data_IF_936732883634
#
_entry.id   IF_936732883634
#
_cell.length_a   1.000
_cell.length_b   1.000
_cell.length_c   1.000
_cell.angle_alpha   90.00
_cell.angle_beta   90.00
_cell.angle_gamma   90.00
#
_symmetry.space_group_name_H-M   'P 1'
#
loop_
_entity.id
_entity.type
_entity.pdbx_description
1 polymer ?
#
# COMPACT_ATOMS: atom_id res chain seq x y z
N UNK A 1 15.05 4.74 -5.50
CA UNK A 1 13.99 5.23 -6.37
C UNK A 1 12.36 4.90 -5.82
N UNK A 2 11.60 5.29 -5.38
CA UNK A 2 10.07 5.38 -5.17
C UNK A 2 9.52 5.68 -6.16
N UNK A 3 8.44 4.98 -7.19
CA UNK A 3 7.89 5.13 -8.10
C UNK A 3 6.76 4.66 -7.84
N UNK A 4 5.27 5.42 -8.15
CA UNK A 4 3.89 4.80 -7.98
C UNK A 4 3.37 4.21 -9.60
N UNK A 5 2.91 3.16 -9.61
CA UNK A 5 2.77 2.68 -10.71
C UNK A 5 0.86 3.64 -11.33
N UNK A 6 0.35 4.29 -10.83
CA UNK A 6 -0.71 4.82 -11.17
C UNK A 6 -1.36 6.11 -10.21
N UNK A 7 -2.12 6.92 -10.68
CA UNK A 7 -2.41 8.14 -8.91
C UNK A 7 -4.33 7.23 -8.54
N UNK A 8 -4.50 5.67 -9.03
CA UNK A 8 -5.25 4.94 -8.11
C UNK A 8 -5.02 5.02 -6.52
N UNK A 9 -5.84 4.58 -5.60
CA UNK A 9 -6.27 3.99 -4.13
C UNK A 9 -5.63 3.08 -4.27
N UNK A 10 -3.99 2.82 -3.23
CA UNK A 10 -3.64 1.44 -3.68
C UNK A 10 -3.07 1.05 -4.46
N UNK A 11 -2.83 1.61 -5.29
CA UNK A 11 -1.37 1.67 -6.35
C UNK A 11 -0.45 0.91 -6.36
N UNK A 12 0.46 0.03 -6.87
CA UNK A 12 1.29 -0.14 -6.83
C UNK A 12 2.66 0.90 -6.71
N UNK A 13 3.47 0.53 -5.48
CA UNK A 13 4.89 1.32 -5.44
C UNK A 13 5.53 0.72 -5.54
N UNK A 14 6.72 0.90 -6.61
CA UNK A 14 7.88 0.29 -7.22
C UNK A 14 9.03 0.99 -5.97
N UNK A 15 9.86 0.08 -5.02
CA UNK A 15 10.53 0.31 -4.70
C UNK A 15 12.08 0.06 -5.34
N UNK A 16 13.28 0.58 -5.51
CA UNK A 16 14.85 0.24 -6.14
C UNK A 16 15.51 0.87 -4.44
N UNK A 17 16.10 0.08 -4.38
CA UNK A 17 17.31 0.47 -3.85
C UNK A 17 18.44 0.64 -4.08
N UNK A 18 18.49 -0.75 -5.28
CA UNK A 18 20.25 -1.14 -5.78
C UNK A 18 20.03 -1.00 -7.06
N UNK A 19 18.95 -0.65 -7.95
CA UNK A 19 18.69 -0.09 -9.56
C UNK A 19 18.09 -1.67 -10.06
N UNK A 20 18.19 -1.97 -11.07
CA UNK A 20 17.91 -3.25 -12.17
C UNK A 20 19.43 -4.31 -11.89
N UNK A 21 19.05 -4.80 -11.32
CA UNK A 21 20.90 -5.94 -10.66
C UNK A 21 20.54 -7.20 -11.75
N UNK A 22 18.73 -7.04 -11.92
CA UNK A 22 18.27 -8.33 -12.75
C UNK A 22 17.74 -8.28 -13.64
N UNK A 23 18.00 -9.09 -14.66
CA UNK A 23 17.20 -9.32 -16.15
C UNK A 23 15.70 -10.09 -15.57
N UNK A 24 15.75 -11.48 -15.32
CA UNK A 24 15.05 -12.21 -14.92
C UNK A 24 14.50 -12.63 -13.33
N UNK A 25 14.55 -12.19 -12.51
CA UNK A 25 14.04 -11.66 -11.07
C UNK A 25 13.38 -10.62 -10.90
N UNK A 26 12.82 -10.48 -10.37
CA UNK A 26 12.11 -9.50 -9.74
C UNK A 26 12.99 -8.32 -8.85
N UNK A 27 12.93 -6.32 -9.28
CA UNK A 27 14.49 -5.92 -8.62
C UNK A 27 13.42 -5.29 -7.26
N UNK A 28 12.53 -5.60 -6.70
CA UNK A 28 11.82 -5.12 -5.72
C UNK A 28 12.78 -5.74 -4.29
N UNK A 29 12.82 -5.14 -3.21
CA UNK A 29 13.32 -5.58 -2.14
C UNK A 29 12.76 -6.50 -1.39
N UNK A 30 13.77 -7.19 -0.62
CA UNK A 30 12.91 -8.01 0.59
C UNK A 30 12.43 -7.13 1.37
N UNK A 31 11.03 -7.30 1.93
CA UNK A 31 10.31 -6.72 3.30
C UNK A 31 10.62 -7.68 4.70
N UNK A 32 10.95 -7.21 5.59
CA UNK A 32 11.05 -7.85 7.05
C UNK A 32 9.94 -7.19 7.86
N UNK A 33 9.67 -7.77 8.37
CA UNK A 33 8.29 -7.05 9.54
C UNK A 33 8.78 -8.02 11.08
N UNK A 34 9.42 -7.00 11.61
CA UNK A 34 9.92 -7.75 13.30
C UNK A 34 10.55 -8.99 13.56
N UNK A 35 11.82 -9.24 12.19
CA UNK A 35 12.40 -10.22 12.35
C UNK A 35 11.65 -11.28 11.20
N UNK A 36 10.77 -11.02 10.73
CA UNK A 36 10.22 -11.80 9.50
C UNK A 36 10.29 -11.50 8.35
N UNK A 37 11.30 -12.36 7.23
CA UNK A 37 10.13 -12.04 5.87
C UNK A 37 9.55 -11.93 5.13
N UNK A 38 8.79 -11.19 4.92
CA UNK A 38 7.41 -11.70 4.12
C UNK A 38 8.17 -12.26 2.64
N UNK A 39 7.95 -13.35 2.40
CA UNK A 39 7.58 -13.22 1.00
C UNK A 39 6.99 -12.62 0.10
N UNK A 40 7.84 -12.06 -1.09
CA UNK A 40 7.58 -11.17 -2.17
C UNK A 40 6.94 -11.72 -3.11
N UNK A 41 6.57 -13.19 -3.40
CA UNK A 41 6.45 -14.01 -4.06
C UNK A 41 4.67 -13.32 -4.21
N UNK A 42 5.16 -12.66 -5.74
CA UNK A 42 3.43 -12.86 -6.11
C UNK A 42 2.45 -11.75 -5.84
N UNK A 43 2.10 -10.73 -5.14
CA UNK A 43 1.42 -9.94 -5.26
C UNK A 43 0.77 -8.96 -6.26
N UNK A 44 1.32 -9.56 -6.83
CA UNK A 44 0.71 -9.34 -8.18
C UNK A 44 -0.33 -10.75 -8.35
N UNK A 45 -1.97 -9.73 -8.28
CA UNK A 45 -2.44 -11.46 -8.30
C UNK A 45 -2.89 -12.17 -9.69
N UNK A 46 -1.83 -13.30 -9.59
CA UNK A 46 -1.73 -14.26 -10.59
C UNK A 46 -3.05 -14.79 -10.30
N UNK A 47 -3.93 -14.54 -11.45
CA UNK A 47 -5.37 -15.17 -11.44
C UNK A 47 -5.81 -14.66 -12.55
N UNK A 48 -5.23 -14.29 -13.65
CA UNK A 48 -5.94 -13.57 -15.09
C UNK A 48 -4.85 -14.49 -15.72
N UNK A 49 -5.67 -15.77 -16.75
CA UNK A 49 -5.19 -16.44 -18.04
C UNK A 49 -4.48 -15.52 -18.84
N UNK A 50 -3.63 -15.75 -19.53
CA UNK A 50 -2.64 -14.84 -20.60
C UNK A 50 -3.40 -13.86 -21.50
N UNK A 51 -4.74 -14.08 -21.32
CA UNK A 51 -5.76 -13.58 -22.19
C UNK A 51 -6.47 -12.12 -22.06
N UNK A 52 -6.38 -11.54 -20.87
CA UNK A 52 -7.15 -10.55 -19.58
C UNK A 52 -5.43 -9.62 -20.08
N UNK A 53 -5.58 -8.46 -21.15
CA UNK A 53 -4.97 -7.41 -21.23
C UNK A 53 -5.96 -6.50 -20.43
N UNK A 54 -5.67 -6.57 -18.98
CA UNK A 54 -6.40 -5.81 -18.06
C UNK A 54 -5.98 -5.98 -16.60
N UNK A 55 -4.35 -6.55 -16.64
CA UNK A 55 -3.16 -6.85 -15.36
C UNK A 55 -3.58 -5.46 -14.70
N UNK A 56 -4.28 -6.32 -13.28
CA UNK A 56 -4.15 -5.04 -11.97
C UNK A 56 -3.27 -4.87 -11.60
N UNK A 57 -3.20 -3.00 -11.34
CA UNK A 57 -1.92 -3.04 -11.50
C UNK A 57 -1.19 -3.44 -9.77
N UNK A 58 0.23 -3.73 -9.88
CA UNK A 58 0.79 -4.65 -8.70
C UNK A 58 0.19 -3.84 -7.73
N UNK A 59 -0.17 -4.30 -6.26
CA UNK A 59 -0.17 -3.62 -5.22
C UNK A 59 0.90 -3.60 -4.76
N UNK A 60 0.92 -2.18 -3.80
CA UNK A 60 1.67 -1.88 -2.55
C UNK A 60 1.88 -3.15 -1.41
N UNK A 61 3.63 -3.71 -1.82
CA UNK A 61 3.17 -4.84 -0.69
C UNK A 61 3.39 -4.15 0.37
N UNK A 62 3.53 -2.95 1.25
CA UNK A 62 3.26 -2.26 2.49
C UNK A 62 1.60 -2.26 2.86
N UNK A 63 0.74 -2.58 1.64
CA UNK A 63 -0.67 -2.60 2.39
C UNK A 63 -0.89 -3.36 3.36
N UNK A 64 0.26 -4.52 3.90
CA UNK A 64 -0.65 -5.24 4.61
C UNK A 64 -0.34 -4.84 5.85
N UNK A 65 0.69 -3.77 6.53
CA UNK A 65 0.62 -3.12 7.59
C UNK A 65 -0.05 -1.84 7.69
N UNK A 66 -0.69 -1.25 9.27
CA UNK A 66 -1.14 -0.16 9.33
C UNK A 66 0.40 0.68 9.40
N UNK A 67 -0.18 1.45 9.08
CA UNK A 67 1.18 2.75 9.06
C UNK A 67 1.29 3.18 10.64
N UNK A 68 0.04 3.44 11.09
CA UNK A 68 0.50 3.96 12.66
C UNK A 68 0.81 2.58 13.44
N UNK A 69 1.15 1.62 13.08
CA UNK A 69 1.76 0.49 13.83
C UNK A 69 3.29 0.36 13.98
N UNK A 70 3.82 1.04 13.04
CA UNK A 70 5.21 1.21 12.52
C UNK A 70 6.06 2.08 13.48
N UNK A 71 6.50 1.20 13.94
CA UNK A 71 7.80 2.18 15.00
C UNK A 71 8.82 2.77 14.47
N UNK A 72 9.21 2.11 13.39
CA UNK A 72 10.44 2.65 12.06
C UNK A 72 10.69 2.05 11.47
N UNK A 73 11.60 2.34 10.38
CA UNK A 73 11.78 1.59 8.78
C UNK A 73 12.75 2.06 8.63
N UNK A 74 13.70 0.87 8.38
CA UNK A 74 15.59 0.87 7.94
C UNK A 74 15.45 0.05 6.17
N UNK A 75 16.24 0.77 5.50
CA UNK A 75 16.99 0.49 4.62
C UNK A 75 18.03 -0.17 4.57
N UNK A 76 18.53 -1.26 4.62
CA UNK A 76 19.59 -2.06 4.36
C UNK A 76 20.08 -2.18 2.98
N UNK A 77 21.12 -1.44 2.57
CA UNK A 77 21.73 -1.43 1.34
C UNK A 77 23.12 -1.99 1.17
N UNK A 78 24.01 -2.22 2.23
CA UNK A 78 24.94 -2.85 1.84
C UNK A 78 25.09 -4.09 2.32
N UNK A 79 26.21 -4.81 1.23
CA UNK A 79 25.98 -6.14 0.73
C UNK A 79 26.12 -7.05 2.43
N UNK A 80 27.11 -6.49 3.57
CA UNK A 80 27.35 -6.51 4.81
C UNK A 80 25.60 -7.05 5.69
N UNK A 81 24.82 -5.98 5.49
CA UNK A 81 23.90 -5.80 6.05
C UNK A 81 22.79 -6.77 5.60
N UNK A 82 23.18 -6.97 4.59
CA UNK A 82 21.86 -8.19 3.76
C UNK A 82 22.28 -9.55 3.71
N UNK A 83 23.60 -9.78 3.60
CA UNK A 83 24.07 -11.20 4.13
C UNK A 83 23.21 -12.26 4.99
N UNK A 84 22.60 -11.71 6.03
CA UNK A 84 21.84 -12.48 6.52
C UNK A 84 20.53 -12.97 5.85
N UNK A 85 19.93 -12.33 5.06
CA UNK A 85 18.77 -12.58 4.28
C UNK A 85 19.13 -13.65 2.88
N UNK A 86 20.39 -13.64 3.05
CA UNK A 86 21.24 -14.37 1.51
C UNK A 86 20.60 -14.10 0.32
N UNK A 87 20.55 -15.02 -0.78
CA UNK A 87 19.96 -14.62 -2.08
C UNK A 87 18.97 -13.30 -2.42
N UNK A 88 17.70 -13.39 -1.04
CA UNK A 88 17.10 -12.84 -1.10
C UNK A 88 16.71 -11.46 -0.72
N UNK A 89 17.78 -10.99 0.04
CA UNK A 89 18.23 -9.66 0.35
C UNK A 89 19.24 -8.87 -0.98
N UNK A 90 19.69 -9.58 -2.01
CA UNK A 90 20.28 -8.93 -3.05
C UNK A 90 20.14 -8.08 -3.48
N UNK A 91 18.61 -7.51 -3.76
CA UNK A 91 18.00 -5.93 -3.87
C UNK A 91 18.26 -5.07 -3.28
N UNK A 92 18.22 -5.49 -1.81
CA UNK A 92 17.74 -4.84 -0.80
C UNK A 92 17.53 -4.71 -0.01
N UNK A 93 17.28 -4.45 1.47
CA UNK A 93 15.96 -5.11 2.64
C UNK A 93 15.61 -4.07 2.81
N UNK A 94 14.06 -3.79 3.31
CA UNK A 94 13.45 -3.17 4.22
C UNK A 94 13.15 -3.65 5.41
N UNK A 95 13.37 -3.17 6.39
CA UNK A 95 13.60 -3.50 7.88
C UNK A 95 12.66 -2.99 8.39
N UNK A 96 11.08 -3.23 8.96
CA UNK A 96 9.91 -2.71 9.25
C UNK A 96 9.88 -3.42 10.88
N UNK A 97 9.94 -1.97 11.89
CA UNK A 97 9.88 -2.52 13.19
C UNK A 97 8.05 -2.16 14.11
N UNK A 98 7.80 -2.82 14.22
CA UNK A 98 6.25 -2.30 14.92
C UNK A 98 6.22 -1.96 16.37
N UNK A 99 5.08 -1.31 16.53
CA UNK A 99 5.35 -0.46 17.93
C UNK A 99 5.24 -1.81 19.27
N UNK A 100 5.78 -1.54 20.21
CA UNK A 100 5.47 -2.21 21.68
C UNK A 100 4.57 -1.55 22.18
N UNK A 101 4.42 -2.04 23.33
CA UNK A 101 3.52 -1.47 24.61
C UNK A 101 4.84 -0.60 25.31
N UNK A 102 4.72 0.44 25.78
CA UNK A 102 5.69 1.45 26.32
C UNK A 102 6.01 1.94 28.01
N UNK A 103 4.24 1.47 28.54
CA UNK A 103 4.05 1.85 29.74
C UNK A 103 3.47 0.34 30.69
N UNK A 104 3.88 0.54 31.95
CA UNK A 104 3.37 -0.34 32.92
C UNK A 104 1.43 -0.37 32.90
N UNK A 105 0.89 0.71 32.84
CA UNK A 105 -0.82 1.35 32.85
C UNK A 105 -0.74 0.64 31.23
N UNK A 106 -2.18 0.21 31.34
CA UNK A 106 -2.98 -0.07 29.91
C UNK A 106 -3.08 1.16 29.37
N UNK A 107 -2.51 1.55 28.12
CA UNK A 107 -2.64 2.96 26.86
C UNK A 107 -3.49 2.41 26.19
N UNK A 108 -4.98 3.23 26.00
CA UNK A 108 -5.53 3.16 24.91
C UNK A 108 -5.03 4.95 23.82
N UNK A 109 -5.16 4.28 22.96
CA UNK A 109 -4.78 5.33 21.69
C UNK A 109 -5.98 5.18 20.69
N UNK A 110 -6.64 5.95 20.44
CA UNK A 110 -7.13 6.68 18.55
C UNK A 110 -6.82 7.47 18.28
N UNK A 111 -6.36 7.50 17.14
CA UNK A 111 -6.04 8.03 16.23
C UNK A 111 -6.98 8.09 14.96
N UNK A 112 -7.76 9.68 14.28
CA UNK A 112 -8.32 9.53 13.21
C UNK A 112 -7.85 10.37 12.58
N UNK A 113 -7.96 10.34 11.11
CA UNK A 113 -7.51 11.62 9.83
C UNK A 113 -8.46 11.32 8.95
N UNK A 114 -8.77 12.90 8.17
CA UNK A 114 -9.31 13.17 7.11
C UNK A 114 -8.64 13.74 6.06
N UNK A 115 -8.45 13.48 5.15
CA UNK A 115 -7.89 13.55 4.02
C UNK A 115 -8.40 13.94 2.69
N UNK A 116 -8.62 15.32 2.39
CA UNK A 116 -9.15 15.33 0.91
C UNK A 116 -8.44 15.59 -0.71
N UNK A 117 -8.67 14.76 -1.05
CA UNK A 117 -7.79 14.65 -2.73
C UNK A 117 -8.68 15.47 -4.12
N UNK A 118 -7.52 16.25 -4.90
CA UNK A 118 -8.50 16.98 -6.04
C UNK A 118 -7.40 16.88 -6.76
N UNK A 119 -8.04 16.60 -8.35
CA UNK A 119 -6.76 16.54 -9.30
C UNK A 119 -6.14 18.16 -9.54
N UNK A 120 -4.97 18.22 -9.70
CA UNK A 120 -4.61 19.43 -10.04
C UNK A 120 -3.92 19.37 -11.55
N UNK A 121 -4.58 20.38 -11.78
CA UNK A 121 -4.41 20.99 -13.86
C UNK A 121 -5.52 20.36 -14.74
N UNK A 122 -5.65 21.12 -15.73
CA UNK A 122 -7.02 20.70 -16.28
C UNK A 122 -6.04 19.74 -17.38
N UNK A 123 -6.45 18.95 -17.95
CA UNK A 123 -6.22 18.19 -19.34
C UNK A 123 -6.98 19.24 -20.52
N UNK A 124 -5.43 20.18 -21.18
CA UNK A 124 -6.17 20.62 -22.25
C UNK A 124 -6.56 19.45 -23.34
N UNK A 125 -7.67 18.88 -23.57
CA UNK A 125 -8.17 18.06 -23.95
C UNK A 125 -9.00 19.25 -25.03
N UNK A 126 -9.14 18.78 -26.81
CA UNK A 126 -10.06 19.77 -27.83
C UNK A 126 -11.41 19.24 -27.46
N UNK A 127 -12.17 20.34 -27.22
CA UNK A 127 -13.84 20.49 -27.09
C UNK A 127 -13.91 19.39 -28.26
N UNK A 128 -15.34 18.98 -28.26
CA UNK A 128 -15.96 18.15 -29.98
C UNK A 128 -15.71 19.50 -30.73
N UNK A 129 -16.15 20.51 -30.77
CA UNK A 129 -16.28 21.92 -31.64
C UNK A 129 -14.91 21.91 -32.24
N UNK A 130 -13.92 22.27 -31.65
CA UNK A 130 -12.32 22.38 -31.88
C UNK A 130 -11.50 21.49 -32.15
N UNK A 131 -12.30 19.90 -31.86
CA UNK A 131 -11.61 18.70 -32.41
C UNK A 131 -12.12 18.56 -34.22
N UNK A 132 -13.76 19.04 -34.51
CA UNK A 132 -14.52 18.71 -35.78
C UNK A 132 -13.58 19.92 -36.74
N UNK A 133 -13.27 21.34 -35.84
CA UNK A 133 -13.02 22.21 -37.06
C UNK A 133 -10.71 21.92 -37.32
N UNK A 134 -10.82 21.01 -36.34
CA UNK A 134 -9.42 20.87 -36.75
C UNK A 134 -9.03 19.44 -37.70
N UNK A 135 -10.12 18.24 -37.20
CA UNK A 135 -10.46 17.32 -38.41
C UNK A 135 -11.30 17.41 -39.18
N UNK A 136 -12.03 18.39 -40.07
CA UNK A 136 -13.06 18.25 -41.33
C UNK A 136 -13.32 16.81 -41.38
N UNK A 137 -14.43 16.74 -41.55
CA UNK A 137 -15.88 15.05 -41.42
C UNK A 137 -15.61 14.62 -40.52
N UNK A 138 -15.09 15.19 -39.65
CA UNK A 138 -15.22 14.12 -38.27
C UNK A 138 -16.20 14.77 -37.40
N UNK A 139 -17.02 15.76 -38.14
CA UNK A 139 -17.92 16.20 -37.40
C UNK A 139 -19.62 15.69 -37.13
N UNK A 140 -19.89 14.98 -36.04
CA UNK A 140 -20.88 13.83 -35.59
C UNK A 140 -21.92 14.80 -35.29
N UNK A 141 -22.29 16.31 -35.06
CA UNK A 141 -23.34 16.94 -34.27
C UNK A 141 -23.50 16.58 -32.99
N UNK A 142 -22.59 16.40 -32.09
CA UNK A 142 -22.09 16.28 -31.06
C UNK A 142 -22.49 17.56 -29.90
N UNK A 143 -23.19 17.36 -28.79
CA UNK A 143 -22.77 18.53 -27.95
C UNK A 143 -21.66 18.23 -27.16
N UNK A 144 -20.84 19.90 -27.06
CA UNK A 144 -19.53 19.85 -26.60
C UNK A 144 -20.07 19.29 -24.72
N UNK A 145 -19.65 18.58 -24.44
CA UNK A 145 -19.40 17.70 -23.25
C UNK A 145 -18.15 17.49 -23.01
N UNK A 146 -17.72 17.92 -21.11
CA UNK A 146 -16.91 17.82 -20.66
C UNK A 146 -16.74 16.47 -19.82
N UNK A 147 -16.06 16.14 -20.58
CA UNK A 147 -15.93 14.26 -20.03
C UNK A 147 -15.40 14.22 -18.70
N UNK A 148 -14.15 15.40 -19.14
CA UNK A 148 -13.74 15.33 -17.65
C UNK A 148 -14.72 15.45 -15.93
N UNK A 149 -15.05 16.24 -16.39
CA UNK A 149 -15.76 16.67 -14.97
C UNK A 149 -17.10 15.85 -14.40
N UNK A 150 -17.18 15.00 -16.07
CA UNK A 150 -18.08 13.41 -15.83
C UNK A 150 -17.78 12.61 -14.71
N UNK A 151 -16.17 12.14 -15.36
CA UNK A 151 -15.53 11.05 -14.35
C UNK A 151 -14.79 11.59 -13.55
N UNK A 152 -14.34 12.75 -13.31
CA UNK A 152 -13.84 13.61 -11.70
C UNK A 152 -14.89 13.73 -10.91
N UNK A 153 -13.92 13.49 -9.71
CA UNK A 153 -14.75 14.04 -8.37
C UNK A 153 -13.31 14.13 -7.39
N UNK A 154 -14.00 14.77 -6.14
CA UNK A 154 -12.96 14.58 -5.08
C UNK A 154 -12.73 13.11 -4.40
N UNK A 155 -11.78 13.39 -3.80
CA UNK A 155 -11.16 11.80 -3.00
C UNK A 155 -11.40 11.99 -1.88
N UNK A 156 -11.98 11.30 -1.38
CA UNK A 156 -12.06 11.51 0.46
C UNK A 156 -11.38 10.23 0.89
N UNK A 157 -10.47 10.46 2.16
CA UNK A 157 -9.98 9.57 2.68
C UNK A 157 -9.49 9.41 3.98
N UNK A 158 -10.61 8.38 4.67
CA UNK A 158 -10.45 8.33 6.39
C UNK A 158 -9.83 7.29 6.75
N UNK A 159 -9.28 7.29 7.63
CA UNK A 159 -8.56 6.75 8.63
C UNK A 159 -8.92 6.54 10.21
N UNK A 160 -9.05 5.45 10.19
CA UNK A 160 -9.50 5.63 11.83
C UNK A 160 -8.80 4.24 13.05
N UNK A 161 -8.04 4.19 13.62
CA UNK A 161 -6.89 3.08 14.62
C UNK A 161 -7.46 3.33 15.74
N UNK A 162 -7.30 2.44 16.39
CA UNK A 162 -7.52 2.32 17.93
C UNK A 162 -6.82 1.03 17.94
N UNK A 163 -5.92 1.46 19.13
CA UNK A 163 -4.72 0.46 19.33
C UNK A 163 -4.81 0.66 21.37
N UNK A 164 -4.59 -0.71 21.71
CA UNK A 164 -4.38 -0.88 23.17
C UNK A 164 -2.82 -1.62 23.49
N UNK A 165 -2.46 -1.23 24.51
CA UNK A 165 -0.61 -1.59 24.93
C UNK A 165 -0.70 -1.63 26.52
N UNK A 166 0.20 -2.31 26.52
CA UNK A 166 0.39 -2.33 28.06
C UNK A 166 2.36 -3.08 27.96
N UNK A 167 3.23 -2.80 28.84
CA UNK A 167 4.15 -3.28 29.02
C UNK A 167 4.40 -3.60 30.70
N UNK A 168 5.32 -4.54 31.03
CA UNK A 168 5.86 -4.85 32.02
C UNK A 168 7.11 -5.52 32.22
N UNK A 169 7.42 -5.81 33.17
CA UNK A 169 9.28 -6.60 33.21
C UNK A 169 9.55 -7.44 32.40
N UNK A 170 8.56 -8.10 32.39
CA UNK A 170 8.69 -9.47 31.61
C UNK A 170 7.53 -9.67 30.38
N UNK A 171 6.74 -8.79 30.14
CA UNK A 171 6.04 -8.71 28.72
C UNK A 171 5.38 -7.67 28.19
N UNK A 172 5.28 -8.00 27.20
CA UNK A 172 4.91 -6.78 26.30
C UNK A 172 3.85 -7.18 25.29
N UNK A 173 2.64 -6.24 25.30
CA UNK A 173 0.92 -6.56 24.81
C UNK A 173 1.06 -5.48 23.83
N UNK A 174 0.42 -5.72 22.68
CA UNK A 174 -0.06 -4.25 22.05
C UNK A 174 -1.57 -5.21 20.85
N UNK A 175 -2.55 -4.71 21.16
CA UNK A 175 -3.62 -4.81 19.76
C UNK A 175 -3.87 -3.94 19.47
N UNK A 176 -3.70 -3.58 18.00
CA UNK A 176 -4.81 -2.79 17.30
C UNK A 176 -5.49 -3.44 16.21
N UNK A 177 -6.49 -2.22 15.78
CA UNK A 177 -7.57 -1.85 14.66
C UNK A 177 -7.38 -1.01 13.81
N UNK A 178 -7.39 -0.89 12.28
CA UNK A 178 -7.20 0.08 11.66
C UNK A 178 -8.24 -0.32 10.78
N UNK A 179 -8.99 0.52 10.62
CA UNK A 179 -9.64 0.82 9.07
C UNK A 179 -9.72 2.37 8.06
N UNK A 180 -9.20 2.38 7.16
CA UNK A 180 -9.30 3.33 6.09
C UNK A 180 -10.34 2.50 4.58
N UNK A 181 -10.69 3.84 4.56
CA UNK A 181 -11.90 4.19 3.75
C UNK A 181 -11.20 5.31 2.59
N UNK A 182 -10.70 5.02 1.40
CA UNK A 182 -10.20 5.60 0.55
C UNK A 182 -10.87 6.24 -1.00
N UNK A 183 -12.01 7.09 -1.53
CA UNK A 183 -12.87 7.57 -2.64
C UNK A 183 -11.46 8.27 -3.37
N UNK A 184 -11.43 7.46 -4.32
CA UNK A 184 -10.88 8.25 -5.95
C UNK A 184 -10.80 9.22 -6.46
N UNK A 185 -10.18 9.88 -7.00
CA UNK A 185 -10.32 10.82 -7.78
C UNK A 185 -10.85 10.88 -8.83
N UNK A 186 -11.43 9.71 -9.53
CA UNK A 186 -12.18 9.40 -10.43
C UNK A 186 -13.22 8.62 -9.65
N UNK A 187 -14.36 9.14 -10.50
CA UNK A 187 -15.90 8.04 -9.85
C UNK A 187 -15.58 7.05 -10.18
N UNK A 188 -16.48 6.27 -8.95
CA UNK A 188 -16.54 4.78 -9.06
C UNK A 188 -15.01 4.13 -8.64
N UNK A 189 -13.99 4.77 -8.17
CA UNK A 189 -12.91 4.11 -7.39
C UNK A 189 -12.43 4.22 -5.95
N UNK A 190 -11.96 3.49 -5.41
CA UNK A 190 -11.75 3.19 -4.28
C UNK A 190 -11.14 2.06 -3.22
N UNK A 191 -10.84 2.28 -2.54
CA UNK A 191 -9.94 1.30 -1.69
C UNK A 191 -10.82 0.77 -0.34
N UNK A 192 -10.34 0.19 0.29
CA UNK A 192 -11.10 0.12 2.26
C UNK A 192 -10.27 -1.11 2.18
N UNK A 193 -9.75 -0.92 3.14
CA UNK A 193 -8.59 -1.24 4.46
C UNK A 193 -8.97 -1.73 5.65
N UNK A 194 -9.02 -2.87 5.80
CA UNK A 194 -9.31 -3.05 7.52
C UNK A 194 -8.09 -4.17 7.73
N UNK A 195 -7.22 -3.68 9.38
CA UNK A 195 -6.02 -4.23 9.36
C UNK A 195 -6.24 -4.57 11.32
N UNK A 196 -5.83 -5.98 11.99
CA UNK A 196 -5.83 -6.27 12.72
C UNK A 196 -4.26 -6.58 13.19
N UNK A 197 -3.67 -6.21 14.00
CA UNK A 197 -2.50 -6.08 14.83
C UNK A 197 -2.62 -6.42 16.49
N UNK A 198 -2.06 -7.76 16.46
CA UNK A 198 -1.27 -8.28 17.58
C UNK A 198 -0.20 -8.52 18.01
N UNK A 199 0.59 -7.93 19.11
CA UNK A 199 2.07 -8.28 18.99
C UNK A 199 2.22 -8.29 20.56
N UNK A 200 3.13 -9.47 21.38
CA UNK A 200 3.23 -10.11 22.45
C UNK A 200 4.60 -10.45 22.40
N UNK A 201 5.12 -10.17 23.43
CA UNK A 201 6.72 -10.38 23.75
C UNK A 201 6.37 -10.99 25.28
N UNK A 202 6.78 -12.17 25.46
CA UNK A 202 7.53 -12.79 27.13
C UNK A 202 8.77 -12.93 27.27
N UNK A 203 9.43 -12.52 28.24
CA UNK A 203 9.98 -13.14 28.75
C UNK A 203 9.96 -14.68 29.73
N UNK A 204 10.81 -15.32 29.93
CA UNK A 204 10.41 -16.55 30.62
C UNK A 204 12.03 -16.81 31.49
N UNK A 205 11.99 -17.51 32.95
CA UNK A 205 12.42 -18.03 33.26
C UNK A 205 13.84 -16.69 33.28
N UNK A 206 13.88 -15.42 33.95
CA UNK A 206 14.66 -14.37 33.78
C UNK A 206 15.13 -14.67 32.96
N UNK A 207 14.54 -14.31 31.94
CA UNK A 207 14.94 -14.09 30.69
C UNK A 207 15.84 -15.29 29.51
N UNK A 208 15.49 -16.23 30.27
CA UNK A 208 16.07 -17.32 29.40
C UNK A 208 15.58 -18.01 28.14
N UNK A 209 13.97 -17.77 28.28
CA UNK A 209 13.16 -17.96 27.03
C UNK A 209 12.75 -16.92 26.85
N UNK A 210 12.58 -16.38 25.70
CA UNK A 210 11.59 -14.97 24.62
C UNK A 210 10.74 -15.84 23.76
N UNK A 211 9.63 -15.74 23.91
CA UNK A 211 8.91 -15.47 22.96
C UNK A 211 7.99 -14.43 22.42
N UNK A 212 8.08 -14.26 21.20
CA UNK A 212 7.72 -13.33 20.35
C UNK A 212 6.48 -13.74 19.45
N UNK A 213 5.56 -13.19 20.03
CA UNK A 213 4.16 -13.66 18.91
C UNK A 213 3.71 -12.26 17.93
N UNK A 214 3.77 -12.24 16.95
CA UNK A 214 3.29 -11.62 16.08
C UNK A 214 1.80 -12.05 15.19
N UNK A 215 0.87 -11.64 15.33
CA UNK A 215 0.07 -11.77 14.55
C UNK A 215 -0.55 -10.26 13.11
N UNK A 216 -0.82 -10.45 12.30
CA UNK A 216 -1.29 -9.07 11.04
C UNK A 216 -2.28 -10.08 10.27
N UNK A 217 -3.18 -9.54 10.19
CA UNK A 217 -4.57 -9.43 9.32
C UNK A 217 -5.10 -8.35 8.72
N UNK A 218 -5.16 -8.51 7.32
CA UNK A 218 -5.65 -7.16 6.44
C UNK A 218 -6.33 -7.79 5.25
N UNK A 219 -7.47 -7.45 5.41
CA UNK A 219 -8.62 -7.43 4.27
C UNK A 219 -8.51 -6.17 3.41
N UNK A 220 -8.56 -6.57 2.28
CA UNK A 220 -8.61 -5.25 1.37
C UNK A 220 -9.94 -5.53 0.27
N UNK A 221 -10.65 -4.32 0.10
CA UNK A 221 -11.92 -4.32 -0.60
C UNK A 221 -11.70 -3.40 -1.82
N UNK A 222 -11.45 -3.62 -3.01
CA UNK A 222 -11.14 -2.54 -4.12
C UNK A 222 -12.38 -2.54 -4.56
N UNK A 223 -12.69 -0.79 -4.95
CA UNK A 223 -13.13 -0.79 -6.34
C UNK A 223 -12.79 0.02 -7.09
N UNK A 224 -11.71 -0.48 -8.26
CA UNK A 224 -11.06 -0.64 -9.64
C UNK A 224 -11.98 -1.02 -10.18
N UNK A 225 -12.19 -0.17 -11.46
CA UNK A 225 -12.74 -0.05 -12.67
C UNK A 225 -11.76 -1.10 -13.49
N UNK A 226 -12.13 -2.11 -13.90
CA UNK A 226 -11.22 -3.02 -14.97
C UNK A 226 -11.82 -2.02 -16.46
N UNK A 227 -10.81 -1.43 -17.23
CA UNK A 227 -10.89 -0.54 -18.76
C UNK A 227 -10.70 -2.46 -19.23
N UNK A 228 -12.23 -2.62 -19.77
CA UNK A 228 -12.27 -3.65 -20.88
C UNK A 228 -12.23 -2.99 -22.20
N UNK A 229 -11.26 -3.00 -22.92
CA UNK A 229 -11.25 -2.59 -24.33
C UNK A 229 -11.97 -3.31 -25.52
N UNK A 230 -13.17 -4.05 -24.77
CA UNK A 230 -13.99 -4.81 -25.66
C UNK A 230 -15.26 -3.57 -25.84
N UNK A 231 -15.04 -2.77 -26.47
CA UNK A 231 -16.08 -2.03 -26.91
C UNK A 231 -15.76 -1.67 -28.61
#
# INVERSE_FOLDING_TARGET
QITQSSGEPGAGVSIRIRGNSSIRSGNNPLIVIDGVPLDGGNMSSEGGEITDIGSSSARNPLNFINQNDIESMSVLKDASSTAIYGARGANGVIVITTKKGKSNLPQLTYNASVQFSKMSGDFKLLTPSEYAKAVPGQDKGGRDYNWEDAIMQSGLTTNHDLSISKASENSNTRLSIGATSTDGIVKNTGIAKYTIGFNNSNDFFGGVLKVDTHLFYTGIKDRTKRINNNA
#
